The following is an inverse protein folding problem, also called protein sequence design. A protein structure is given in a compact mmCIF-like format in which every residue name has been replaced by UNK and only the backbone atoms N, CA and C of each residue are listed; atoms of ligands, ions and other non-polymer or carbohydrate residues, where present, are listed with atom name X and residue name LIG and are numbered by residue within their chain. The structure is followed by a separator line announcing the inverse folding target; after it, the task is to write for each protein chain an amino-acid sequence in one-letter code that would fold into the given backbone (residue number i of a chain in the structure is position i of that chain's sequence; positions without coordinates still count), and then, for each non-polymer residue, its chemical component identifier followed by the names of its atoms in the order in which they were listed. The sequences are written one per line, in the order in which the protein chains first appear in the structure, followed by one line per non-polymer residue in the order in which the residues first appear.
data_IF_573660002902
#
_entry.id   IF_573660002902
#
_cell.length_a   1.000
_cell.length_b   1.000
_cell.length_c   1.000
_cell.angle_alpha   90.00
_cell.angle_beta   90.00
_cell.angle_gamma   90.00
#
_symmetry.space_group_name_H-M   'P 1'
#
loop_
_entity.id
_entity.type
_entity.pdbx_description
1 polymer ?
#
# COMPACT_ATOMS: atom_id res chain seq x y z
N UNK A 1 -3.35 -18.44 -47.07
CA UNK A 1 -4.64 -17.56 -46.56
C UNK A 1 -4.89 -18.95 -46.43
N UNK A 2 -4.79 -19.49 -45.20
CA UNK A 2 -6.31 -20.68 -44.52
C UNK A 2 -6.77 -20.27 -43.19
N UNK A 3 -8.15 -19.00 -43.21
CA UNK A 3 -8.89 -18.55 -42.15
C UNK A 3 -9.05 -19.61 -40.68
N UNK A 4 -9.49 -19.23 -39.18
CA UNK A 4 -10.01 -20.12 -38.45
C UNK A 4 -9.36 -19.82 -37.31
N UNK A 5 -10.16 -18.98 -35.99
CA UNK A 5 -10.01 -18.71 -35.07
C UNK A 5 -11.06 -18.63 -34.23
N UNK A 6 -11.24 -19.73 -33.31
CA UNK A 6 -12.94 -19.32 -32.96
C UNK A 6 -12.32 -19.20 -31.49
N UNK A 7 -13.47 -18.37 -30.46
CA UNK A 7 -13.30 -18.38 -29.07
C UNK A 7 -12.74 -18.31 -28.21
N UNK A 8 -12.94 -16.91 -27.16
CA UNK A 8 -11.65 -17.36 -26.31
C UNK A 8 -12.76 -16.41 -24.99
N UNK A 9 -12.47 -18.15 -23.73
CA UNK A 9 -13.18 -17.43 -22.69
C UNK A 9 -12.52 -17.31 -21.56
N UNK A 10 -12.70 -16.64 -20.88
CA UNK A 10 -12.46 -16.31 -19.60
C UNK A 10 -13.67 -16.59 -18.57
N UNK A 11 -13.34 -17.57 -17.70
CA UNK A 11 -14.46 -18.14 -16.69
C UNK A 11 -13.93 -17.63 -15.11
N UNK A 12 -14.67 -16.50 -14.44
CA UNK A 12 -14.38 -17.17 -13.08
C UNK A 12 -15.91 -17.72 -12.26
N UNK A 13 -16.13 -18.62 -11.90
CA UNK A 13 -17.43 -18.81 -10.69
C UNK A 13 -17.91 -17.41 -9.74
N UNK A 14 -18.77 -16.87 -10.09
CA UNK A 14 -19.88 -16.87 -10.88
C UNK A 14 -20.26 -16.50 -11.97
N UNK A 15 -19.19 -16.07 -12.38
CA UNK A 15 -19.20 -14.99 -13.83
C UNK A 15 -18.47 -15.04 -15.31
N UNK A 16 -19.28 -15.64 -16.28
CA UNK A 16 -18.34 -16.08 -17.34
C UNK A 16 -18.58 -14.82 -18.50
N UNK A 17 -17.71 -14.38 -18.82
CA UNK A 17 -17.79 -13.81 -20.03
C UNK A 17 -16.73 -14.57 -21.58
N UNK A 18 -17.66 -14.50 -22.61
CA UNK A 18 -17.23 -15.42 -23.68
C UNK A 18 -17.13 -13.91 -24.93
N UNK A 19 -16.53 -14.41 -25.81
CA UNK A 19 -15.83 -13.41 -26.79
C UNK A 19 -15.66 -14.03 -28.42
N UNK A 20 -16.15 -13.88 -29.17
CA UNK A 20 -16.43 -13.74 -30.25
C UNK A 20 -15.43 -13.20 -31.39
N UNK A 21 -14.13 -13.67 -31.62
CA UNK A 21 -13.40 -12.63 -32.79
C UNK A 21 -13.00 -13.22 -34.17
N UNK A 22 -13.69 -13.89 -34.41
CA UNK A 22 -14.24 -14.30 -35.73
C UNK A 22 -13.91 -13.24 -36.76
N UNK A 23 -13.11 -12.39 -37.62
CA UNK A 23 -12.74 -11.94 -38.26
C UNK A 23 -12.63 -10.44 -38.32
N UNK A 24 -12.99 -10.08 -36.80
CA UNK A 24 -12.71 -8.27 -35.93
C UNK A 24 -11.44 -8.16 -35.62
N UNK A 25 -11.15 -6.75 -35.37
CA UNK A 25 -10.36 -6.08 -34.59
C UNK A 25 -10.40 -6.53 -33.53
N UNK A 26 -11.28 -6.41 -32.64
CA UNK A 26 -12.16 -6.16 -31.39
C UNK A 26 -13.23 -7.52 -31.55
N UNK A 27 -13.31 -7.96 -30.09
CA UNK A 27 -13.63 -9.32 -30.10
C UNK A 27 -15.40 -8.58 -29.39
N UNK A 28 -16.96 -9.32 -29.96
CA UNK A 28 -17.87 -8.55 -28.91
C UNK A 28 -17.70 -9.66 -28.17
N UNK A 29 -18.59 -9.29 -27.30
CA UNK A 29 -18.93 -9.79 -25.87
C UNK A 29 -20.19 -10.73 -26.48
N UNK A 30 -20.30 -11.80 -25.91
CA UNK A 30 -21.39 -12.98 -26.21
C UNK A 30 -21.66 -13.68 -25.01
N UNK A 31 -21.81 -13.04 -24.06
CA UNK A 31 -22.56 -13.38 -22.90
C UNK A 31 -24.35 -13.84 -23.13
N UNK A 32 -24.17 -15.12 -23.37
CA UNK A 32 -26.13 -15.27 -23.61
C UNK A 32 -27.58 -15.14 -22.55
N UNK A 33 -26.62 -15.24 -21.41
CA UNK A 33 -27.26 -15.42 -19.86
C UNK A 33 -26.88 -14.44 -19.17
N UNK A 34 -27.89 -13.81 -18.36
CA UNK A 34 -27.36 -13.12 -17.08
C UNK A 34 -27.17 -14.43 -15.89
N UNK A 35 -26.15 -13.98 -15.13
CA UNK A 35 -25.48 -12.45 -15.14
C UNK A 35 -24.45 -12.60 -16.22
N UNK A 36 -24.69 -11.03 -16.49
CA UNK A 36 -23.71 -10.73 -18.03
C UNK A 36 -22.04 -10.83 -17.29
N UNK A 37 -21.34 -11.73 -17.31
CA UNK A 37 -19.91 -11.85 -16.87
C UNK A 37 -19.25 -10.41 -16.35
N UNK A 38 -18.33 -9.69 -17.24
CA UNK A 38 -17.87 -8.53 -16.44
C UNK A 38 -18.84 -7.51 -17.45
N UNK A 39 -19.41 -8.04 -17.96
CA UNK A 39 -20.25 -6.76 -19.16
C UNK A 39 -19.64 -5.59 -19.89
N UNK A 40 -19.46 -4.26 -20.13
CA UNK A 40 -19.04 -3.37 -20.50
C UNK A 40 -17.89 -2.85 -19.78
N UNK A 41 -17.55 -3.80 -18.80
CA UNK A 41 -16.30 -3.55 -17.93
C UNK A 41 -14.75 -3.86 -18.61
N UNK A 42 -15.46 -5.08 -19.62
CA UNK A 42 -14.45 -6.26 -20.35
C UNK A 42 -14.46 -6.11 -21.44
N UNK A 43 -12.97 -5.79 -22.11
CA UNK A 43 -12.64 -5.92 -23.63
C UNK A 43 -11.77 -6.83 -23.78
N UNK A 44 -11.59 -8.05 -24.90
CA UNK A 44 -10.82 -8.27 -25.61
C UNK A 44 -10.35 -8.44 -26.60
N UNK A 45 -8.91 -8.61 -26.52
CA UNK A 45 -8.03 -8.05 -27.30
C UNK A 45 -7.38 -9.23 -28.20
N UNK A 46 -7.71 -9.78 -29.32
CA UNK A 46 -7.27 -11.16 -30.08
C UNK A 46 -6.11 -10.85 -31.15
N UNK A 47 -5.66 -9.21 -31.21
CA UNK A 47 -4.34 -8.69 -31.70
C UNK A 47 -3.50 -9.20 -31.46
N UNK A 48 -3.43 -8.90 -30.31
CA UNK A 48 -2.35 -8.67 -29.45
C UNK A 48 -1.30 -10.31 -28.83
N UNK A 49 -0.54 -10.40 -29.03
CA UNK A 49 0.54 -11.60 -28.87
C UNK A 49 1.34 -11.60 -27.71
N UNK A 50 0.66 -12.28 -26.41
CA UNK A 50 -0.52 -12.87 -26.41
C UNK A 50 -1.80 -12.28 -26.35
N UNK A 51 -2.64 -12.99 -26.32
CA UNK A 51 -4.41 -12.36 -26.59
C UNK A 51 -4.59 -12.08 -25.33
N UNK A 52 -5.14 -10.53 -25.09
CA UNK A 52 -5.35 -9.71 -23.94
C UNK A 52 -6.68 -9.81 -23.24
N UNK A 53 -7.46 -10.35 -22.01
CA UNK A 53 -8.63 -9.54 -21.93
C UNK A 53 -8.45 -8.44 -20.62
N UNK A 54 -8.75 -7.17 -20.92
CA UNK A 54 -8.59 -6.26 -20.16
C UNK A 54 -10.32 -6.19 -19.68
N UNK A 55 -10.18 -5.89 -18.07
CA UNK A 55 -11.18 -6.14 -17.07
C UNK A 55 -10.75 -4.55 -16.19
N UNK A 56 -11.89 -3.91 -16.35
CA UNK A 56 -11.84 -2.09 -16.23
C UNK A 56 -12.53 -2.21 -14.45
N UNK A 57 -12.57 -1.54 -13.51
CA UNK A 57 -12.85 -0.91 -12.26
C UNK A 57 -13.24 -2.58 -11.33
N UNK A 58 -11.89 -2.87 -11.63
CA UNK A 58 -12.09 -4.84 -10.53
C UNK A 58 -12.40 -4.16 -9.75
N UNK A 59 -13.02 -4.97 -8.90
CA UNK A 59 -13.31 -5.09 -7.25
C UNK A 59 -13.39 -6.04 -6.68
N UNK A 60 -12.94 -5.65 -5.27
CA UNK A 60 -12.28 -6.63 -4.13
C UNK A 60 -13.15 -8.66 -4.43
N UNK A 61 -14.32 -8.47 -4.20
CA UNK A 61 -15.13 -9.55 -4.77
C UNK A 61 -14.64 -10.48 -5.66
N UNK A 62 -14.01 -9.71 -6.90
CA UNK A 62 -13.21 -10.29 -8.18
C UNK A 62 -12.14 -11.07 -7.56
N UNK A 63 -11.56 -10.91 -7.14
CA UNK A 63 -10.02 -12.04 -6.45
C UNK A 63 -11.31 -13.64 -6.86
N UNK A 64 -9.53 -14.19 -7.14
CA UNK A 64 -10.16 -15.62 -7.26
C UNK A 64 -9.27 -16.37 -8.18
N UNK A 65 -9.62 -17.53 -9.00
CA UNK A 65 -9.29 -18.51 -10.15
C UNK A 65 -9.88 -17.79 -11.32
N UNK A 66 -9.20 -17.95 -12.32
CA UNK A 66 -9.98 -17.38 -13.28
C UNK A 66 -9.22 -18.22 -14.69
N UNK A 67 -9.67 -18.82 -15.30
CA UNK A 67 -10.04 -19.91 -16.47
C UNK A 67 -10.02 -19.08 -17.64
N UNK A 68 -9.00 -19.08 -18.42
CA UNK A 68 -8.89 -19.29 -20.20
C UNK A 68 -8.96 -20.61 -20.67
N UNK A 69 -9.98 -20.52 -21.47
CA UNK A 69 -9.77 -21.86 -22.39
C UNK A 69 -10.61 -21.18 -23.54
N UNK A 70 -9.40 -21.32 -25.00
CA UNK A 70 -9.06 -21.56 -26.07
C UNK A 70 -9.77 -23.15 -27.01
N UNK A 71 -11.17 -22.85 -27.57
CA UNK A 71 -11.30 -24.12 -28.68
C UNK A 71 -10.97 -23.66 -29.75
N UNK A 72 -10.03 -24.66 -30.53
CA UNK A 72 -9.62 -24.39 -31.66
C UNK A 72 -10.27 -25.69 -32.46
N UNK A 73 -10.34 -25.64 -33.57
CA UNK A 73 -11.52 -26.37 -35.01
C UNK A 73 -10.48 -27.65 -35.11
N UNK A 74 -9.61 -28.15 -35.02
CA UNK A 74 -8.81 -28.95 -35.37
C UNK A 74 -7.48 -29.47 -34.67
N UNK A 75 -7.70 -28.98 -33.35
CA UNK A 75 -6.73 -29.15 -32.19
C UNK A 75 -7.66 -28.94 -30.72
N UNK A 76 -6.52 -29.84 -29.53
CA UNK A 76 -7.24 -29.78 -28.62
C UNK A 76 -7.61 -28.44 -27.61
N UNK A 77 -8.78 -28.16 -27.23
CA UNK A 77 -9.14 -27.29 -26.09
C UNK A 77 -8.04 -26.92 -25.59
N UNK A 78 -7.22 -25.77 -25.17
CA UNK A 78 -6.20 -25.32 -24.31
C UNK A 78 -6.60 -24.54 -22.98
N UNK A 79 -6.68 -24.95 -21.51
CA UNK A 79 -7.21 -24.13 -21.07
C UNK A 79 -5.36 -23.80 -20.13
N UNK A 80 -6.12 -22.59 -19.51
CA UNK A 80 -5.04 -21.79 -18.21
C UNK A 80 -5.78 -21.40 -16.98
N UNK A 81 -5.10 -21.36 -15.72
CA UNK A 81 -5.95 -21.45 -14.72
C UNK A 81 -4.63 -20.17 -14.38
N UNK A 82 -5.55 -19.12 -14.07
CA UNK A 82 -5.08 -17.57 -13.38
C UNK A 82 -4.88 -17.30 -12.39
N UNK A 83 -4.70 -17.08 -11.04
CA UNK A 83 -4.66 -17.07 -10.09
C UNK A 83 -4.65 -15.05 -9.90
N UNK A 84 -6.02 -14.31 -9.83
CA UNK A 84 -6.25 -12.95 -9.78
C UNK A 84 -6.34 -12.68 -8.08
N UNK A 85 -5.04 -11.99 -7.46
CA UNK A 85 -5.35 -11.01 -6.57
C UNK A 85 -5.93 -9.59 -7.07
N UNK A 86 -6.48 -9.35 -5.64
CA UNK A 86 -6.98 -8.39 -5.76
C UNK A 86 -5.88 -7.41 -4.34
N UNK A 87 -5.41 -6.51 -5.19
CA UNK A 87 -4.39 -5.18 -3.87
C UNK A 87 -5.34 -4.36 -3.77
N UNK A 88 -5.53 -3.61 -2.77
CA UNK A 88 -6.23 -1.85 -2.28
C UNK A 88 -4.70 -1.56 -1.72
N UNK A 89 -4.11 -0.54 -1.87
CA UNK A 89 -2.82 0.38 -1.75
C UNK A 89 -3.30 0.67 -0.43
N UNK A 90 -2.64 0.69 0.64
CA UNK A 90 -2.89 1.05 2.11
C UNK A 90 -3.02 2.99 2.30
N UNK A 91 -3.79 3.56 3.09
CA UNK A 91 -4.02 4.87 3.46
C UNK A 91 -3.06 5.29 3.71
N UNK A 92 -2.46 6.51 3.62
CA UNK A 92 -1.42 7.21 4.20
C UNK A 92 -1.57 7.16 6.10
N UNK A 93 -0.57 6.62 6.86
CA UNK A 93 -0.61 6.76 7.96
C UNK A 93 -0.80 7.55 9.14
N UNK A 94 -1.26 7.27 9.61
CA UNK A 94 -1.96 8.64 10.78
C UNK A 94 -0.93 8.97 12.31
N UNK A 95 -0.18 9.90 12.23
CA UNK A 95 1.28 10.04 12.80
C UNK A 95 -0.08 10.28 14.85
N UNK A 96 0.32 9.43 15.38
CA UNK A 96 -0.05 10.56 16.99
C UNK A 96 0.94 9.90 18.12
N UNK A 97 0.81 11.12 19.12
CA UNK A 97 1.75 10.78 20.47
C UNK A 97 0.73 10.97 21.32
N UNK A 98 0.88 10.65 22.50
CA UNK A 98 0.10 10.38 24.02
C UNK A 98 -1.40 10.69 23.88
N UNK A 99 -1.78 10.16 22.78
CA UNK A 99 -3.14 9.79 22.20
C UNK A 99 -3.79 10.87 20.99
N UNK A 100 -2.91 12.07 20.62
CA UNK A 100 -3.26 12.97 20.53
C UNK A 100 -2.62 12.90 18.91
N UNK A 101 -3.51 13.09 17.91
CA UNK A 101 -3.12 13.24 16.53
C UNK A 101 -2.06 14.50 16.59
N UNK A 102 -0.91 13.97 15.24
CA UNK A 102 0.47 14.89 14.59
C UNK A 102 -0.32 15.67 13.71
N UNK A 103 -0.63 16.55 13.90
CA UNK A 103 -1.00 17.77 12.52
C UNK A 103 0.20 18.56 11.71
N UNK A 104 0.69 18.88 12.50
CA UNK A 104 2.17 19.97 12.03
C UNK A 104 3.18 18.95 11.98
N UNK A 105 3.55 17.75 11.47
CA UNK A 105 4.68 16.97 11.03
C UNK A 105 5.70 17.25 12.45
N UNK A 106 5.26 17.33 13.59
CA UNK A 106 6.04 17.83 15.02
C UNK A 106 5.89 16.61 16.27
N UNK A 107 6.67 16.07 16.90
CA UNK A 107 6.02 15.25 17.92
C UNK A 107 6.65 16.29 19.27
N UNK A 108 6.08 16.02 19.83
CA UNK A 108 6.77 17.37 21.13
C UNK A 108 5.74 18.61 21.29
N UNK A 109 6.15 19.41 22.76
CA UNK A 109 7.61 19.50 22.76
C UNK A 109 7.91 18.43 24.05
N UNK A 110 8.99 17.68 23.64
CA UNK A 110 9.44 16.73 25.19
C UNK A 110 10.98 17.85 25.73
N UNK A 111 11.59 16.63 26.74
CA UNK A 111 12.52 17.12 27.27
C UNK A 111 13.12 16.13 27.06
N UNK A 112 15.15 16.81 27.13
CA UNK A 112 15.81 15.49 27.25
C UNK A 112 16.21 14.57 28.45
N UNK A 113 16.07 13.80 27.97
CA UNK A 113 15.80 12.34 29.04
C UNK A 113 14.14 11.67 29.65
N UNK A 114 13.57 12.49 28.37
CA UNK A 114 12.01 11.80 28.91
C UNK A 114 11.69 10.90 27.50
N UNK A 115 10.86 9.95 28.05
CA UNK A 115 10.58 8.65 26.92
C UNK A 115 9.38 9.35 25.76
N UNK A 116 9.87 9.07 24.57
CA UNK A 116 9.07 9.68 23.71
C UNK A 116 7.84 8.69 23.17
N UNK A 117 6.69 8.57 22.85
CA UNK A 117 5.84 7.41 22.22
C UNK A 117 4.96 7.97 21.22
N UNK A 118 5.50 7.34 20.25
CA UNK A 118 4.97 8.26 18.69
C UNK A 118 4.30 6.61 18.06
N UNK A 119 3.16 6.74 17.93
CA UNK A 119 2.01 6.10 17.44
C UNK A 119 1.67 6.46 15.66
N UNK A 120 1.70 5.24 14.96
CA UNK A 120 1.27 5.26 13.64
C UNK A 120 0.48 3.74 13.70
N UNK A 121 -0.54 4.42 13.00
CA UNK A 121 -1.74 4.07 12.53
C UNK A 121 -2.11 4.38 10.65
N UNK A 122 -2.80 3.07 10.52
CA UNK A 122 -3.28 2.50 9.14
C UNK A 122 -4.55 1.84 9.24
N UNK A 123 -6.00 2.17 8.81
CA UNK A 123 -7.11 1.63 8.69
C UNK A 123 -7.19 0.97 7.53
N UNK A 124 -6.83 1.17 6.46
CA UNK A 124 -7.48 0.38 4.94
C UNK A 124 -5.82 -0.03 3.83
N UNK A 125 -6.02 -1.20 3.21
CA UNK A 125 -5.35 -2.22 2.51
C UNK A 125 -5.83 -3.42 2.47
N UNK A 126 -5.59 -3.99 1.51
CA UNK A 126 -5.88 -5.72 1.49
C UNK A 126 -5.07 -5.98 0.84
N UNK A 127 -3.76 -7.12 0.67
CA UNK A 127 -3.73 -7.36 2.41
C UNK A 127 -3.34 -6.53 3.41
N UNK A 128 -3.64 -6.69 4.37
CA UNK A 128 -3.59 -5.95 5.30
C UNK A 128 -2.45 -5.36 5.43
N UNK A 129 -1.97 -4.14 6.00
CA UNK A 129 -0.25 -3.90 5.61
C UNK A 129 0.45 -4.16 6.70
N UNK A 130 1.51 -3.30 6.45
CA UNK A 130 2.99 -3.99 7.41
C UNK A 130 3.31 -2.67 7.89
N UNK A 131 3.63 -2.16 9.29
CA UNK A 131 4.30 -1.29 9.81
C UNK A 131 5.65 -1.01 9.78
N UNK A 132 6.22 0.05 9.33
CA UNK A 132 8.05 0.32 9.72
C UNK A 132 7.93 1.43 10.07
N UNK A 133 8.88 1.84 10.99
CA UNK A 133 9.94 3.01 11.31
C UNK A 133 10.75 3.33 10.62
N UNK A 134 11.07 4.19 9.51
CA UNK A 134 12.47 4.54 9.57
C UNK A 134 13.04 5.73 10.11
N UNK A 135 14.64 5.50 10.09
CA UNK A 135 15.62 6.78 10.64
C UNK A 135 15.06 7.49 9.54
N UNK A 136 16.05 9.15 9.52
CA UNK A 136 16.67 10.04 8.12
C UNK A 136 17.12 9.62 7.05
N UNK A 137 17.99 8.51 7.71
CA UNK A 137 19.04 7.92 6.75
C UNK A 137 18.62 6.91 6.42
N UNK A 138 17.18 6.31 6.43
CA UNK A 138 16.57 5.00 5.20
C UNK A 138 16.53 3.58 6.42
N UNK A 139 17.23 3.77 7.65
CA UNK A 139 17.14 2.47 8.64
C UNK A 139 16.07 1.81 9.14
N UNK A 140 15.81 0.88 9.65
CA UNK A 140 14.50 0.30 10.44
C UNK A 140 14.90 0.72 11.43
N UNK A 141 14.13 1.39 12.07
CA UNK A 141 14.13 1.45 13.53
C UNK A 141 13.40 0.93 14.24
N UNK A 142 12.28 0.43 13.75
CA UNK A 142 11.29 -0.61 14.51
C UNK A 142 10.36 -1.10 13.14
N UNK A 143 10.10 -2.15 13.73
CA UNK A 143 9.22 -3.26 12.62
C UNK A 143 7.96 -4.15 13.56
N UNK A 144 8.02 -3.32 14.87
CA UNK A 144 6.67 -4.52 15.75
C UNK A 144 5.64 -3.58 15.51
N UNK A 145 4.68 -4.53 14.92
CA UNK A 145 3.10 -3.40 14.32
C UNK A 145 2.11 -4.69 15.55
N UNK A 146 0.72 -4.13 16.19
CA UNK A 146 -0.49 -4.52 16.72
C UNK A 146 -1.16 -4.74 15.38
N UNK A 147 -1.86 -5.46 14.96
CA UNK A 147 -3.14 -5.42 14.20
C UNK A 147 -4.69 -5.44 15.53
N UNK A 148 -5.56 -5.02 15.08
CA UNK A 148 -6.85 -4.88 15.83
C UNK A 148 -7.85 -4.62 14.62
N UNK A 149 -9.06 -5.82 13.89
CA UNK A 149 -9.18 -5.83 12.76
C UNK A 149 -8.85 -5.44 11.58
N UNK A 150 -9.09 -4.20 11.15
CA UNK A 150 -8.89 -3.56 10.04
C UNK A 150 -7.72 -2.14 10.10
N UNK A 151 -7.38 -1.94 11.79
CA UNK A 151 -6.25 -1.12 11.48
C UNK A 151 -5.28 -2.04 12.13
N UNK A 152 -4.17 -1.33 11.17
CA UNK A 152 -2.58 -1.89 12.10
C UNK A 152 -1.74 -0.85 12.59
N UNK A 153 -1.21 -1.07 13.88
CA UNK A 153 -0.46 0.08 14.58
C UNK A 153 0.96 -0.33 15.22
N UNK A 154 1.98 0.87 15.36
CA UNK A 154 3.01 0.34 15.12
C UNK A 154 3.59 1.92 16.16
N UNK A 155 3.58 1.86 17.66
CA UNK A 155 4.22 2.37 18.46
C UNK A 155 5.65 2.49 18.65
N UNK A 156 6.21 3.38 18.03
CA UNK A 156 7.77 3.71 18.34
C UNK A 156 8.08 4.38 19.88
N UNK A 157 8.94 3.63 20.71
CA UNK A 157 9.25 4.05 21.75
C UNK A 157 10.93 4.41 21.89
N UNK A 158 11.02 5.86 21.85
CA UNK A 158 12.48 6.27 22.08
C UNK A 158 12.64 6.71 23.87
N UNK A 159 13.32 5.95 24.54
CA UNK A 159 13.66 6.53 25.96
C UNK A 159 15.17 5.42 26.34
N UNK A 160 16.22 6.80 26.83
CA UNK A 160 15.78 8.51 26.66
C UNK A 160 15.90 9.05 25.59
N UNK A 161 15.38 10.29 25.37
CA UNK A 161 15.58 11.14 25.04
C UNK A 161 17.28 12.08 24.91
N UNK A 162 17.69 11.86 23.69
CA UNK A 162 18.93 12.28 23.83
C UNK A 162 19.52 13.65 22.90
N UNK A 163 20.23 14.38 22.81
CA UNK A 163 20.56 15.55 21.94
C UNK A 163 20.00 15.31 20.40
N UNK A 164 21.04 13.99 19.69
CA UNK A 164 20.46 13.53 18.74
C UNK A 164 19.55 13.55 18.24
N UNK A 165 18.35 13.04 18.67
CA UNK A 165 17.11 13.43 18.58
C UNK A 165 16.16 13.96 17.93
N UNK A 166 17.21 15.82 18.36
CA UNK A 166 16.64 16.89 18.01
C UNK A 166 16.29 17.43 16.91
N UNK A 167 15.34 17.64 16.29
CA UNK A 167 14.90 17.70 14.79
C UNK A 167 15.48 16.32 13.90
N UNK A 168 15.19 14.78 14.81
CA UNK A 168 15.56 13.74 13.50
C UNK A 168 14.14 13.38 13.57
N UNK A 169 13.85 12.91 11.93
CA UNK A 169 12.78 13.01 11.22
C UNK A 169 12.80 11.50 11.27
N UNK A 170 11.46 10.76 11.71
CA UNK A 170 11.05 9.40 11.68
C UNK A 170 10.03 9.39 10.33
N UNK A 171 10.15 8.42 9.71
CA UNK A 171 9.14 8.15 8.66
C UNK A 171 8.39 6.51 9.26
N UNK A 172 6.88 7.07 9.04
CA UNK A 172 6.40 5.44 9.13
C UNK A 172 5.96 5.04 7.84
N UNK A 173 5.97 3.90 7.51
CA UNK A 173 5.43 3.46 6.09
C UNK A 173 4.62 2.16 6.28
N UNK A 174 3.48 2.18 5.57
CA UNK A 174 2.15 0.87 5.57
C UNK A 174 2.48 0.48 3.88
N UNK A 175 2.47 -0.75 3.99
CA UNK A 175 2.94 -1.41 2.86
C UNK A 175 2.75 -2.79 2.99
N UNK A 176 1.53 -2.84 1.63
CA UNK A 176 0.94 -4.28 1.79
C UNK A 176 1.10 -5.14 0.33
N UNK A 177 2.13 -4.39 -0.63
CA UNK A 177 2.42 -5.61 -1.66
C UNK A 177 3.78 -4.95 -2.27
N UNK A 178 4.46 -5.52 -3.10
CA UNK A 178 5.62 -5.07 -4.11
C UNK A 178 5.24 -4.42 -5.20
N UNK A 179 4.06 -3.71 -5.65
CA UNK A 179 3.50 -3.37 -6.98
C UNK A 179 3.21 -2.32 -7.41
N UNK A 180 2.54 -1.87 -5.83
CA UNK A 180 2.34 0.04 -6.09
C UNK A 180 3.13 0.42 -4.51
N UNK A 181 3.36 1.97 -4.71
CA UNK A 181 4.09 2.43 -3.73
C UNK A 181 3.34 2.63 -2.74
N UNK A 182 4.41 2.23 -1.64
CA UNK A 182 4.03 2.23 0.24
C UNK A 182 3.25 3.40 0.25
N UNK A 183 2.56 3.63 1.18
CA UNK A 183 2.21 5.10 2.00
C UNK A 183 3.03 4.88 3.21
N UNK A 184 3.37 6.75 3.45
CA UNK A 184 4.07 7.12 4.57
C UNK A 184 3.48 8.34 5.09
N UNK A 185 3.80 8.58 5.96
CA UNK A 185 4.24 9.76 7.06
C UNK A 185 5.22 9.74 7.59
N UNK A 186 5.50 11.13 8.10
CA UNK A 186 6.49 11.49 8.94
C UNK A 186 6.85 12.55 10.09
N UNK A 187 7.18 12.48 10.93
CA UNK A 187 7.29 13.45 11.77
C UNK A 187 8.78 13.50 12.52
N UNK A 188 8.81 14.92 13.32
CA UNK A 188 10.03 15.39 13.46
C UNK A 188 10.26 15.51 14.87
N UNK A 189 11.44 15.41 15.95
CA UNK A 189 10.97 15.29 17.09
C UNK A 189 11.72 16.66 17.57
N UNK A 190 10.69 17.29 18.53
CA UNK A 190 10.72 18.76 19.32
C UNK A 190 10.83 18.61 20.35
N UNK A 191 12.14 18.78 20.99
CA UNK A 191 12.22 18.58 22.45
C UNK A 191 13.12 20.35 23.01
N UNK A 192 12.96 20.62 24.18
CA UNK A 192 13.41 21.42 24.80
C UNK A 192 14.71 20.71 25.41
N UNK A 193 15.87 21.51 25.08
CA UNK A 193 17.26 21.48 25.58
C UNK A 193 17.46 21.68 27.15
N UNK A 194 18.19 20.84 27.83
CA UNK A 194 18.81 21.75 29.25
C UNK A 194 19.31 22.67 28.86
N UNK A 195 18.71 23.51 29.07
CA UNK A 195 20.16 24.89 29.82
C UNK A 195 20.76 24.59 31.07
N UNK A 196 22.12 24.59 30.96
CA UNK A 196 22.40 24.58 31.90
C UNK A 196 23.05 26.26 32.70
N UNK A 197 22.09 27.21 33.55
CA UNK A 197 22.55 28.01 33.77
C UNK A 197 24.22 28.46 34.57
N UNK A 198 25.21 29.10 33.86
CA UNK A 198 25.92 29.69 34.15
C UNK A 198 26.04 30.83 35.29
N UNK A 199 26.04 31.15 36.43
CA UNK A 199 25.94 31.94 37.54
C UNK A 199 27.14 32.90 37.45
N UNK A 200 26.95 33.59 36.40
CA UNK A 200 28.23 35.15 36.22
C UNK A 200 27.33 35.94 35.49
N UNK A 201 26.49 36.65 37.29
CA UNK A 201 26.59 38.19 36.85
C UNK A 201 25.12 38.69 36.03
N UNK A 202 24.08 38.68 36.21
CA UNK A 202 23.18 39.48 35.97
C UNK A 202 22.68 39.20 34.24
N UNK A 203 22.50 38.52 33.69
CA UNK A 203 21.92 38.14 32.69
C UNK A 203 21.93 36.44 32.55
N UNK A 204 20.55 35.60 32.20
CA UNK A 204 20.42 34.59 31.84
C UNK A 204 20.97 34.21 30.34
N UNK A 205 21.92 33.71 30.28
CA UNK A 205 21.90 33.78 28.78
C UNK A 205 22.13 31.90 28.37
N UNK A 206 21.17 31.58 27.52
CA UNK A 206 21.29 30.18 27.65
C UNK A 206 22.49 29.61 26.79
N UNK A 207 23.61 29.54 26.79
CA UNK A 207 24.66 28.83 26.21
C UNK A 207 23.71 27.24 25.24
N UNK A 208 23.94 27.29 24.57
CA UNK A 208 24.00 26.62 23.58
C UNK A 208 25.65 25.48 22.90
N UNK A 209 25.44 25.01 24.37
CA UNK A 209 27.07 24.11 24.11
C UNK A 209 26.78 22.96 22.64
N UNK A 210 27.53 24.34 22.02
CA UNK A 210 28.42 23.35 20.77
C UNK A 210 29.52 23.19 21.18
N UNK A 211 29.42 21.85 21.42
CA UNK A 211 31.07 20.98 21.69
C UNK A 211 31.31 19.92 20.28
N UNK A 212 32.67 20.32 20.52
CA UNK A 212 33.45 20.09 18.96
C UNK A 212 33.27 18.97 17.81
#
# INVERSE_FOLDING_TARGET
MINYWNAQRCLTSPRSSRYDARGATNATEWSERPPRGFGQRSRFNPTRRPSVLTIHHIRADESGIYRCRVDFRTSQTRNALINVSIIIPPSAPVIATLGRLVTNHTAGPYSEGEMAAITCSSTSGYPLPHLVWYSSDGDVVDDVYSTSDLEVQNTLKIDPLTKKHFGERFLCQASNNNVTLPASANVTIDMRRKCTLSSSGSNDICLDHEDP
#
